data_IF_796241354435
#
_entry.id   IF_796241354435
#
_cell.length_a   1.000
_cell.length_b   1.000
_cell.length_c   1.000
_cell.angle_alpha   90.00
_cell.angle_beta   90.00
_cell.angle_gamma   90.00
#
_symmetry.space_group_name_H-M   'P 1'
#
loop_
_entity.id
_entity.type
_entity.pdbx_description
1 polymer ?
#
# COMPACT_ATOMS: atom_id res chain seq x y z
N UNK A 1 -6.18 6.13 7.62
CA UNK A 1 -7.12 6.66 6.55
C UNK A 1 -6.52 8.10 5.94
N UNK A 2 -5.84 9.20 6.77
CA UNK A 2 -5.27 10.40 6.13
C UNK A 2 -3.79 10.32 5.83
N UNK A 3 -3.15 8.71 6.50
CA UNK A 3 -1.40 8.80 5.66
C UNK A 3 -1.77 7.95 3.89
N UNK A 4 -2.41 6.59 4.15
CA UNK A 4 -3.02 6.78 2.55
C UNK A 4 -3.49 7.71 1.96
N UNK A 5 -4.16 8.32 2.34
CA UNK A 5 -4.17 9.52 1.09
C UNK A 5 -3.23 10.71 1.08
N UNK A 6 -2.41 10.64 2.25
CA UNK A 6 -1.19 11.36 2.05
C UNK A 6 -0.06 10.98 1.30
N UNK A 7 0.04 9.57 1.90
CA UNK A 7 1.13 8.51 0.63
C UNK A 7 0.84 8.92 -0.84
N UNK A 8 -0.11 8.98 -1.29
CA UNK A 8 -0.97 8.71 -2.26
C UNK A 8 -0.80 9.91 -2.92
N UNK A 9 -0.43 11.37 -2.70
CA UNK A 9 -0.41 12.75 -3.18
C UNK A 9 0.47 13.01 -3.28
N UNK A 10 1.66 12.13 -3.12
CA UNK A 10 3.24 12.42 -3.73
C UNK A 10 3.45 11.91 -5.14
N UNK A 11 2.86 12.79 -6.06
CA UNK A 11 3.22 12.88 -7.20
C UNK A 11 3.57 12.29 -8.85
N UNK A 12 2.72 11.26 -8.65
CA UNK A 12 2.10 10.75 -9.30
C UNK A 12 1.23 10.25 -9.73
N UNK A 13 0.20 10.69 -11.17
CA UNK A 13 -1.32 10.75 -11.32
C UNK A 13 -1.83 9.12 -11.28
N UNK A 14 -1.25 8.17 -11.38
CA UNK A 14 -1.29 6.89 -11.47
C UNK A 14 -1.86 6.35 -9.86
N UNK A 15 -1.68 6.78 -8.86
CA UNK A 15 -1.65 6.21 -7.55
C UNK A 15 -2.74 6.09 -7.13
N UNK A 16 -4.49 6.47 -7.58
CA UNK A 16 -5.59 6.46 -7.12
C UNK A 16 -6.18 5.22 -7.75
N UNK A 17 -5.52 4.52 -8.83
CA UNK A 17 -5.99 3.26 -9.41
C UNK A 17 -6.32 2.05 -8.45
N UNK A 18 -5.64 2.28 -7.42
CA UNK A 18 -6.56 0.89 -6.39
C UNK A 18 -8.14 1.35 -6.41
N UNK A 19 -8.36 2.71 -6.19
CA UNK A 19 -10.31 3.55 -5.88
C UNK A 19 -10.73 3.42 -6.40
N UNK A 20 -10.36 3.20 -8.17
CA UNK A 20 -11.38 3.36 -8.75
C UNK A 20 -12.47 2.09 -9.06
N UNK A 21 -12.34 0.97 -8.53
CA UNK A 21 -13.04 -0.09 -9.41
C UNK A 21 -13.86 -0.03 -7.48
N UNK A 22 -13.56 0.63 -6.49
CA UNK A 22 -14.71 0.69 -5.54
C UNK A 22 -15.63 2.13 -5.84
N UNK A 23 -14.87 3.68 -6.31
CA UNK A 23 -15.45 4.32 -6.76
C UNK A 23 -16.92 3.75 -7.81
N UNK A 24 -16.09 3.06 -9.06
CA UNK A 24 -16.95 2.69 -10.10
C UNK A 24 -18.34 1.71 -9.41
N UNK A 25 -18.02 0.64 -8.33
CA UNK A 25 -19.11 0.07 -7.49
C UNK A 25 -20.18 0.87 -7.30
N UNK A 26 -19.99 1.89 -6.66
CA UNK A 26 -20.60 3.02 -6.06
C UNK A 26 -21.14 3.63 -6.79
N UNK A 27 -20.87 4.19 -7.93
CA UNK A 27 -21.51 4.95 -8.81
C UNK A 27 -22.29 3.99 -9.50
N UNK A 28 -22.22 2.79 -10.05
CA UNK A 28 -22.83 1.80 -10.25
C UNK A 28 -24.25 1.41 -9.89
N UNK A 29 -23.96 1.04 -8.17
CA UNK A 29 -25.06 1.33 -7.23
C UNK A 29 -26.12 2.31 -6.98
N UNK A 30 -25.33 3.64 -7.06
CA UNK A 30 -26.28 4.58 -6.90
C UNK A 30 -27.10 5.10 -8.67
N UNK A 31 -26.49 4.99 -9.26
CA UNK A 31 -27.14 4.87 -11.06
C UNK A 31 -28.26 3.60 -10.94
N UNK A 32 -28.20 2.18 -10.50
CA UNK A 32 -28.83 1.54 -10.28
C UNK A 32 -30.29 1.82 -9.83
N UNK A 33 -30.55 2.46 -8.41
CA UNK A 33 -30.81 2.83 -7.72
C UNK A 33 -31.71 4.09 -8.16
N UNK A 34 -31.15 5.25 -8.37
CA UNK A 34 -31.94 6.32 -9.14
C UNK A 34 -32.67 5.81 -10.48
N UNK A 35 -31.89 4.73 -11.28
CA UNK A 35 -32.78 4.33 -12.49
C UNK A 35 -33.89 3.45 -11.78
N UNK A 36 -33.97 2.67 -10.62
CA UNK A 36 -35.33 2.18 -10.82
C UNK A 36 -36.16 2.73 -9.82
N UNK A 37 -36.14 3.93 -9.49
CA UNK A 37 -37.33 5.11 -9.17
C UNK A 37 -37.64 5.53 -10.14
N UNK A 38 -37.19 5.85 -11.73
CA UNK A 38 -37.53 6.07 -13.07
C UNK A 38 -38.41 5.31 -13.88
N UNK A 39 -38.26 4.03 -13.35
CA UNK A 39 -38.51 3.04 -14.28
C UNK A 39 -39.95 1.97 -13.65
N UNK A 40 -40.03 2.85 -12.48
CA UNK A 40 -41.29 2.55 -11.79
C UNK A 40 -42.68 2.57 -12.73
N UNK A 41 -42.62 2.91 -13.80
CA UNK A 41 -43.59 3.13 -14.76
C UNK A 41 -43.58 2.42 -16.11
N UNK A 42 -44.24 1.34 -16.30
CA UNK A 42 -44.49 0.71 -17.39
C UNK A 42 -43.59 -0.79 -17.65
N UNK A 43 -44.34 -2.09 -16.75
CA UNK A 43 -44.50 -3.53 -17.66
C UNK A 43 -43.45 -3.83 -18.34
N UNK A 44 -42.20 -4.52 -17.61
CA UNK A 44 -41.67 -5.65 -18.39
C UNK A 44 -40.91 -6.84 -17.27
N UNK A 45 -41.81 -7.05 -16.11
CA UNK A 45 -41.06 -7.48 -14.87
C UNK A 45 -40.70 -8.78 -15.02
N UNK A 46 -41.55 -9.46 -16.09
CA UNK A 46 -41.39 -11.22 -16.02
C UNK A 46 -40.51 -11.74 -16.70
N UNK A 47 -39.96 -11.04 -18.18
CA UNK A 47 -39.21 -11.65 -19.13
C UNK A 47 -37.38 -11.44 -18.83
N UNK A 48 -37.52 -10.26 -18.40
CA UNK A 48 -35.56 -10.06 -18.02
C UNK A 48 -35.25 -10.61 -16.69
N UNK A 49 -36.05 -10.91 -15.64
CA UNK A 49 -35.31 -11.32 -14.41
C UNK A 49 -34.62 -12.82 -14.58
N UNK A 50 -35.23 -13.72 -15.27
CA UNK A 50 -34.72 -15.24 -15.72
C UNK A 50 -33.31 -15.01 -16.73
N UNK A 51 -33.04 -13.87 -17.55
CA UNK A 51 -31.59 -13.88 -17.92
C UNK A 51 -30.96 -13.20 -17.01
N UNK A 52 -31.49 -12.34 -16.52
CA UNK A 52 -30.68 -11.32 -15.29
C UNK A 52 -29.97 -12.41 -14.35
N UNK A 53 -31.24 -13.15 -13.65
CA UNK A 53 -30.66 -14.31 -12.86
C UNK A 53 -29.55 -15.31 -12.89
N UNK A 54 -29.65 -15.82 -14.31
CA UNK A 54 -28.92 -17.20 -15.36
C UNK A 54 -27.02 -16.11 -14.93
N UNK A 55 -27.34 -14.77 -15.26
CA UNK A 55 -26.01 -14.72 -15.78
C UNK A 55 -25.42 -14.01 -13.99
N UNK A 56 -26.05 -13.84 -13.36
CA UNK A 56 -25.67 -13.72 -11.83
C UNK A 56 -25.02 -15.00 -10.82
N UNK A 57 -25.71 -15.97 -11.64
CA UNK A 57 -25.48 -17.08 -11.23
C UNK A 57 -24.14 -17.99 -11.88
N UNK A 58 -24.31 -17.39 -12.73
CA UNK A 58 -23.23 -17.44 -13.58
C UNK A 58 -21.62 -17.00 -13.05
N UNK A 59 -21.59 -15.65 -13.09
CA UNK A 59 -20.92 -14.89 -12.06
C UNK A 59 -20.77 -15.28 -11.35
N UNK A 60 -21.71 -15.40 -9.83
CA UNK A 60 -21.25 -16.42 -9.10
C UNK A 60 -21.11 -17.60 -8.61
N UNK A 61 -20.70 -18.42 -9.80
CA UNK A 61 -20.29 -19.50 -9.74
C UNK A 61 -19.04 -19.93 -10.28
N UNK A 62 -18.71 -18.30 -11.30
CA UNK A 62 -16.95 -18.53 -11.56
C UNK A 62 -16.48 -18.06 -10.17
N UNK A 63 -16.73 -16.97 -9.47
CA UNK A 63 -15.94 -16.15 -8.00
C UNK A 63 -15.59 -17.36 -6.97
N UNK A 64 -16.60 -18.36 -6.94
CA UNK A 64 -16.53 -19.45 -6.46
C UNK A 64 -16.07 -20.55 -6.43
N UNK A 65 -15.56 -20.89 -7.92
CA UNK A 65 -14.88 -21.68 -8.58
C UNK A 65 -13.47 -21.00 -8.07
N UNK A 66 -13.06 -19.69 -8.48
CA UNK A 66 -11.85 -19.34 -7.92
C UNK A 66 -11.61 -19.39 -6.90
N UNK A 67 -11.72 -18.77 -5.50
CA UNK A 67 -12.12 -18.69 -4.85
C UNK A 67 -11.47 -20.03 -3.70
N UNK A 68 -12.19 -21.07 -4.29
CA UNK A 68 -12.06 -22.69 -4.25
C UNK A 68 -10.96 -23.26 -4.67
N UNK A 69 -10.45 -22.69 -5.99
CA UNK A 69 -8.87 -23.06 -6.38
C UNK A 69 -7.79 -22.37 -5.59
N UNK A 70 -8.10 -21.25 -5.04
CA UNK A 70 -7.44 -20.03 -3.85
C UNK A 70 -7.21 -21.16 -2.76
N UNK A 71 -8.27 -21.30 -2.46
CA UNK A 71 -8.51 -21.83 -0.77
C UNK A 71 -7.43 -22.98 -0.63
N UNK A 72 -8.10 -24.70 -1.87
CA UNK A 72 -6.97 -25.80 -2.35
C UNK A 72 -5.70 -25.68 -2.07
N UNK A 73 -5.03 -23.92 -3.31
CA UNK A 73 -3.78 -23.85 -2.91
C UNK A 73 -3.48 -23.61 -1.93
N UNK A 74 -3.84 -22.60 -0.84
CA UNK A 74 -3.41 -22.52 0.79
C UNK A 74 -3.32 -23.51 1.65
N UNK A 75 -4.86 -24.47 1.49
CA UNK A 75 -4.62 -25.20 2.26
C UNK A 75 -3.70 -27.01 1.95
N UNK A 76 -3.44 -26.84 0.79
CA UNK A 76 -2.82 -27.72 -0.05
C UNK A 76 -1.03 -27.46 0.20
N UNK A 77 -0.65 -26.66 1.05
CA UNK A 77 0.73 -26.32 1.25
C UNK A 77 1.36 -25.62 0.34
N UNK A 78 0.46 -24.89 -0.51
CA UNK A 78 1.32 -24.37 -2.15
C UNK A 78 2.32 -23.39 -1.25
N UNK A 79 1.50 -22.21 -0.68
CA UNK A 79 2.08 -21.19 -0.07
C UNK A 79 3.43 -21.36 0.47
N UNK A 80 3.25 -23.18 1.30
CA UNK A 80 4.71 -23.04 1.87
C UNK A 80 5.68 -23.64 1.09
N UNK A 81 5.23 -24.34 0.12
CA UNK A 81 6.31 -24.56 -1.16
C UNK A 81 6.52 -23.51 -1.68
N UNK A 82 6.19 -22.27 -1.80
CA UNK A 82 6.89 -20.80 -2.73
C UNK A 82 7.73 -20.61 -1.45
N UNK A 83 7.36 -20.29 -0.38
CA UNK A 83 8.52 -19.90 1.12
C UNK A 83 9.68 -20.77 1.01
N UNK A 84 9.87 -21.62 0.91
CA UNK A 84 10.85 -22.92 0.87
C UNK A 84 12.01 -22.63 -0.47
N UNK A 85 11.55 -21.55 -1.76
CA UNK A 85 12.00 -21.50 -2.65
C UNK A 85 12.56 -20.13 -3.11
N UNK A 86 11.75 -19.04 -2.43
CA UNK A 86 11.91 -17.62 -2.82
C UNK A 86 13.04 -17.29 -1.17
N UNK A 87 13.60 -16.14 -1.92
CA UNK A 87 14.37 -15.28 -0.78
C UNK A 87 13.39 -13.89 -0.35
N UNK A 88 12.55 -14.37 -0.47
CA UNK A 88 11.62 -12.77 -0.79
C UNK A 88 10.63 -12.79 0.89
N UNK A 89 11.40 -11.48 1.22
CA UNK A 89 11.31 -11.51 2.86
C UNK A 89 9.62 -11.10 3.65
N UNK A 90 8.66 -11.61 2.40
CA UNK A 90 7.46 -11.41 2.47
C UNK A 90 7.05 -12.49 3.47
N UNK A 91 5.73 -12.31 4.56
CA UNK A 91 5.72 -13.20 5.52
C UNK A 91 4.55 -13.90 5.02
N UNK A 92 5.16 -15.11 3.97
CA UNK A 92 4.21 -15.97 3.60
C UNK A 92 2.89 -16.38 4.51
N UNK A 93 2.89 -17.26 5.73
CA UNK A 93 2.15 -16.82 6.58
C UNK A 93 1.05 -15.91 6.62
N UNK A 94 1.51 -14.60 6.86
CA UNK A 94 0.16 -13.78 6.78
C UNK A 94 -0.73 -13.31 5.69
N UNK A 95 0.57 -13.47 4.46
CA UNK A 95 -0.08 -13.75 2.83
C UNK A 95 -0.76 -14.49 3.00
N UNK A 96 -0.94 -15.82 3.67
CA UNK A 96 -1.98 -16.91 3.33
C UNK A 96 -3.14 -16.70 4.28
N UNK A 97 -3.00 -16.50 5.28
CA UNK A 97 -4.06 -16.19 6.10
C UNK A 97 -5.25 -14.71 5.60
N UNK A 98 -4.39 -14.21 4.85
CA UNK A 98 -5.28 -12.80 3.94
C UNK A 98 -6.41 -13.75 2.98
N UNK A 99 -5.35 -13.86 1.99
CA UNK A 99 -5.63 -14.95 1.26
C UNK A 99 -7.17 -15.94 1.30
N UNK A 100 -7.23 -16.89 2.47
CA UNK A 100 -8.03 -17.56 2.84
C UNK A 100 -9.07 -16.83 3.50
N UNK A 101 -8.86 -15.28 4.35
CA UNK A 101 -10.22 -14.99 4.70
C UNK A 101 -10.99 -14.46 3.39
N UNK A 102 -10.15 -13.50 2.63
CA UNK A 102 -10.70 -13.12 1.16
C UNK A 102 -11.67 -13.96 0.28
N UNK A 103 -11.06 -15.37 0.19
CA UNK A 103 -12.08 -15.70 -0.35
C UNK A 103 -12.75 -16.58 -0.20
N UNK A 104 -12.79 -17.01 1.60
CA UNK A 104 -13.99 -17.38 2.27
C UNK A 104 -14.97 -16.02 2.27
N UNK A 105 -14.78 -14.92 2.42
CA UNK A 105 -16.05 -14.23 2.29
C UNK A 105 -16.57 -14.66 0.89
N UNK A 106 -15.79 -14.13 -0.33
CA UNK A 106 -16.19 -14.56 -1.91
C UNK A 106 -17.09 -15.88 -1.85
N UNK A 107 -16.52 -17.03 -1.61
CA UNK A 107 -17.09 -17.99 -1.43
C UNK A 107 -18.54 -17.90 -0.93
N UNK A 108 -18.77 -17.67 0.69
CA UNK A 108 -19.51 -17.22 1.49
C UNK A 108 -20.77 -16.49 0.56
N UNK A 109 -20.07 -15.47 0.38
CA UNK A 109 -21.11 -14.19 -0.50
C UNK A 109 -22.22 -14.88 -1.79
N UNK A 110 -20.76 -16.11 -2.51
CA UNK A 110 -21.53 -16.96 -3.83
C UNK A 110 -23.02 -17.70 -2.92
N UNK A 111 -22.47 -18.74 -2.03
CA UNK A 111 -23.45 -19.66 -1.95
C UNK A 111 -24.18 -18.57 -1.47
N UNK A 112 -24.75 -17.58 -1.09
CA UNK A 112 -26.01 -16.88 -1.20
C UNK A 112 -26.61 -16.83 -2.09
N UNK A 113 -26.12 -16.65 -2.96
CA UNK A 113 -26.94 -16.13 -4.46
C UNK A 113 -27.38 -17.61 -4.73
N UNK A 114 -26.80 -18.75 -4.10
CA UNK A 114 -27.53 -20.15 -4.74
C UNK A 114 -28.98 -20.38 -3.42
N UNK A 115 -28.95 -19.54 -2.29
CA UNK A 115 -29.82 -19.81 -1.57
C UNK A 115 -31.46 -19.72 -1.84
N UNK A 116 -32.38 -20.61 -1.79
CA UNK A 116 -33.41 -20.61 -2.66
C UNK A 116 -34.63 -19.95 -1.81
N UNK A 117 -34.41 -18.88 -1.21
CA UNK A 117 -35.78 -18.45 -0.52
C UNK A 117 -35.32 -17.09 -0.30
N UNK A 118 -34.51 -16.44 -1.02
CA UNK A 118 -34.13 -14.96 -1.28
C UNK A 118 -34.65 -14.69 -2.42
N UNK A 119 -35.05 -13.33 -2.47
CA UNK A 119 -35.25 -12.13 -3.70
C UNK A 119 -34.28 -12.15 -4.52
N UNK A 120 -34.20 -11.97 -5.82
CA UNK A 120 -33.03 -11.47 -6.59
C UNK A 120 -32.30 -10.18 -6.14
N UNK A 121 -33.60 -9.26 -5.86
CA UNK A 121 -32.46 -8.40 -5.48
C UNK A 121 -32.06 -8.12 -3.70
N UNK A 122 -32.67 -8.77 -2.75
CA UNK A 122 -31.65 -9.47 -1.68
C UNK A 122 -30.81 -9.99 -1.64
N UNK A 123 -30.92 -10.85 -2.40
CA UNK A 123 -29.24 -11.87 -2.32
C UNK A 123 -28.17 -11.21 -3.54
N UNK A 124 -28.61 -9.91 -4.73
CA UNK A 124 -27.78 -8.96 -4.87
C UNK A 124 -26.80 -7.93 -4.04
N UNK A 125 -28.01 -7.46 -3.10
CA UNK A 125 -27.76 -6.56 -2.21
C UNK A 125 -26.36 -7.33 -1.07
N UNK A 126 -26.89 -8.26 -0.65
CA UNK A 126 -26.15 -8.84 0.44
C UNK A 126 -24.85 -9.63 -0.56
N UNK A 127 -24.70 -9.92 -1.09
CA UNK A 127 -23.60 -10.56 -2.04
C UNK A 127 -23.09 -9.31 -2.74
N UNK A 128 -23.27 -8.38 -2.79
CA UNK A 128 -22.42 -7.01 -3.14
C UNK A 128 -21.98 -6.51 -1.72
N UNK A 129 -22.53 -6.39 -0.36
CA UNK A 129 -22.30 -6.18 0.64
C UNK A 129 -20.92 -7.05 1.44
N UNK A 130 -20.85 -8.21 1.34
CA UNK A 130 -20.00 -9.50 1.35
C UNK A 130 -18.86 -9.18 0.80
N UNK A 131 -18.87 -8.80 -0.84
CA UNK A 131 -17.73 -8.85 -1.65
C UNK A 131 -16.96 -6.86 -0.89
N UNK A 132 -17.55 -6.20 -0.95
CA UNK A 132 -17.48 -5.00 -0.39
C UNK A 132 -16.77 -4.97 0.94
N UNK A 133 -17.41 -5.67 1.96
CA UNK A 133 -16.70 -5.94 3.38
C UNK A 133 -15.27 -6.57 2.93
N UNK A 134 -15.42 -7.94 2.74
CA UNK A 134 -14.35 -8.46 2.19
C UNK A 134 -13.17 -8.10 1.25
N UNK A 135 -13.32 -6.80 0.31
CA UNK A 135 -12.52 -6.23 0.18
C UNK A 135 -11.66 -5.43 0.98
N UNK A 136 -12.88 -4.66 1.44
CA UNK A 136 -11.96 -3.84 3.19
C UNK A 136 -11.80 -4.39 4.25
N UNK A 137 -11.52 -5.89 4.51
CA UNK A 137 -10.97 -6.53 5.81
C UNK A 137 -9.32 -6.87 4.70
N UNK A 138 -9.79 -6.96 3.26
CA UNK A 138 -8.33 -7.60 2.68
C UNK A 138 -7.36 -6.30 2.73
N UNK A 139 -7.88 -5.17 2.44
CA UNK A 139 -7.19 -3.61 2.46
C UNK A 139 -6.62 -3.21 3.79
N UNK A 140 -7.72 -3.44 4.59
CA UNK A 140 -6.80 -3.47 6.18
C UNK A 140 -6.14 -4.51 6.61
N UNK A 141 -6.50 -5.76 6.14
CA UNK A 141 -5.14 -6.95 6.54
C UNK A 141 -4.07 -6.52 5.76
N UNK A 142 -3.45 -6.24 4.62
CA UNK A 142 -2.19 -6.18 3.70
C UNK A 142 -1.91 -4.65 4.73
N UNK A 143 -2.52 -4.20 4.99
CA UNK A 143 -2.07 -2.46 5.89
C UNK A 143 -1.41 -3.37 7.29
N UNK A 144 -2.39 -3.70 7.91
CA UNK A 144 -2.05 -3.96 9.22
C UNK A 144 -0.94 -5.28 9.50
N UNK A 145 -0.65 -6.21 8.59
CA UNK A 145 0.04 -7.27 8.56
C UNK A 145 1.56 -6.56 8.07
N UNK A 146 1.66 -5.30 7.33
CA UNK A 146 2.84 -4.86 7.06
C UNK A 146 3.07 -4.93 5.73
N UNK A 147 2.21 -5.34 4.82
CA UNK A 147 2.50 -5.32 3.55
C UNK A 147 2.29 -3.91 2.86
N UNK A 148 1.77 -3.39 3.55
CA UNK A 148 1.78 -1.74 3.00
C UNK A 148 2.98 -0.76 3.77
N UNK A 149 3.85 -0.14 3.69
CA UNK A 149 4.60 0.26 4.48
C UNK A 149 5.90 0.14 4.55
N UNK A 150 6.49 -1.54 3.96
CA UNK A 150 7.48 -1.78 3.64
C UNK A 150 7.89 -1.66 2.30
N UNK A 151 7.93 -0.45 1.57
CA UNK A 151 8.10 -0.67 0.53
C UNK A 151 9.50 -0.82 0.28
N UNK A 152 10.83 -0.88 1.34
CA UNK A 152 11.88 -1.14 1.19
C UNK A 152 12.55 -1.83 2.40
N UNK A 153 12.71 -2.66 2.42
CA UNK A 153 13.31 -3.83 3.83
C UNK A 153 14.22 -3.17 4.05
N UNK A 154 15.00 -3.29 3.52
CA UNK A 154 16.74 -2.82 2.89
C UNK A 154 17.07 -1.55 3.69
N UNK A 155 16.07 -0.10 3.28
CA UNK A 155 16.29 0.68 3.49
C UNK A 155 15.67 0.78 4.84
N UNK A 156 14.45 0.24 5.07
CA UNK A 156 14.07 0.56 6.64
C UNK A 156 14.61 -0.39 7.69
N UNK A 157 15.65 -1.75 7.19
CA UNK A 157 16.76 -1.51 8.57
C UNK A 157 17.64 -1.09 8.47
N UNK A 158 18.52 -0.23 7.28
CA UNK A 158 19.39 0.49 7.55
C UNK A 158 19.07 1.64 8.79
N UNK A 159 17.71 2.29 8.20
CA UNK A 159 17.31 3.50 9.34
C UNK A 159 17.41 2.85 10.43
N UNK A 160 16.86 1.70 10.84
CA UNK A 160 16.28 0.70 12.20
C UNK A 160 18.05 0.54 13.13
N UNK A 161 19.04 1.06 12.28
CA UNK A 161 20.08 0.73 12.88
C UNK A 161 20.05 1.66 14.12
N UNK A 162 20.53 0.80 15.18
CA UNK A 162 20.49 1.65 16.97
C UNK A 162 20.83 2.64 16.58
N UNK A 163 22.72 2.45 16.53
CA UNK A 163 23.18 3.96 16.33
C UNK A 163 23.02 4.82 15.63
N UNK A 164 21.99 4.92 14.36
CA UNK A 164 21.44 5.52 13.19
C UNK A 164 20.62 6.42 14.28
N UNK A 165 19.29 5.51 14.77
CA UNK A 165 18.17 5.82 15.20
C UNK A 165 18.27 6.85 16.42
N UNK A 166 19.25 6.86 17.37
CA UNK A 166 19.85 7.89 18.34
C UNK A 166 19.92 9.27 17.32
N UNK A 167 20.46 9.31 16.32
CA UNK A 167 20.79 10.09 15.26
C UNK A 167 19.67 11.00 15.08
N UNK A 168 19.18 10.50 14.46
CA UNK A 168 17.57 10.33 13.24
C UNK A 168 16.35 11.18 14.17
N UNK A 169 16.76 10.32 15.62
CA UNK A 169 15.26 10.68 16.39
C UNK A 169 15.61 12.40 17.23
N UNK A 170 16.88 12.60 17.22
CA UNK A 170 17.57 14.09 17.70
C UNK A 170 17.65 15.03 17.17
N UNK A 171 17.45 14.96 15.30
CA UNK A 171 18.17 15.82 14.66
C UNK A 171 17.23 15.45 13.36
N UNK A 172 16.69 16.04 12.58
CA UNK A 172 16.20 16.29 11.24
C UNK A 172 17.42 15.77 10.04
N UNK A 173 17.20 14.44 9.60
CA UNK A 173 18.40 14.57 8.02
C UNK A 173 17.37 14.84 6.91
N UNK A 174 18.30 16.00 6.50
CA UNK A 174 18.09 16.65 5.00
C UNK A 174 18.76 15.43 4.00
N UNK A 175 18.20 16.09 3.21
CA UNK A 175 18.20 15.20 1.54
C UNK A 175 18.91 16.37 0.53
N UNK A 176 20.41 15.87 0.29
CA UNK A 176 20.99 17.21 -0.79
C UNK A 176 20.97 16.63 -2.06
N UNK A 177 20.52 16.70 -2.90
CA UNK A 177 20.84 16.41 -4.30
C UNK A 177 20.25 14.65 -4.14
N UNK A 178 19.42 14.53 -3.25
CA UNK A 178 18.93 12.90 -3.48
C UNK A 178 17.69 13.15 -4.10
N UNK A 179 17.05 12.63 -4.98
CA UNK A 179 15.76 12.19 -5.39
C UNK A 179 14.73 11.06 -5.44
N UNK A 180 14.06 10.92 -6.72
CA UNK A 180 13.19 9.81 -6.87
C UNK A 180 12.62 8.62 -5.49
N UNK A 181 13.21 7.36 -5.94
CA UNK A 181 12.42 6.46 -5.00
C UNK A 181 13.25 6.16 -3.85
N UNK A 182 14.49 6.89 -3.74
CA UNK A 182 15.48 6.63 -2.85
C UNK A 182 14.84 7.50 -1.38
N UNK A 183 14.74 8.90 -2.65
CA UNK A 183 14.08 10.14 -1.50
C UNK A 183 13.30 9.75 -1.04
N UNK A 184 11.92 9.35 -1.39
CA UNK A 184 10.84 9.02 -0.68
C UNK A 184 10.86 8.01 0.36
N UNK A 185 11.52 6.95 0.01
CA UNK A 185 11.83 5.82 1.27
C UNK A 185 12.40 6.56 2.39
N UNK A 186 13.74 7.50 2.17
CA UNK A 186 14.12 7.72 3.17
C UNK A 186 13.20 8.71 3.95
N UNK A 187 12.51 9.74 2.93
CA UNK A 187 11.73 10.36 4.04
C UNK A 187 10.37 9.41 4.82
N UNK A 188 9.90 8.61 4.21
CA UNK A 188 8.79 7.54 4.64
C UNK A 188 9.69 6.76 6.13
N UNK A 189 10.64 6.45 5.96
CA UNK A 189 10.99 5.66 7.24
C UNK A 189 11.98 6.49 8.41
N UNK A 190 12.61 8.03 7.93
CA UNK A 190 13.11 8.72 9.00
C UNK A 190 12.25 9.31 10.12
N UNK A 191 12.55 9.35 11.49
CA UNK A 191 11.26 9.78 12.37
C UNK A 191 11.39 11.39 12.08
N UNK A 192 12.28 12.05 12.01
CA UNK A 192 12.05 13.60 11.79
C UNK A 192 12.41 13.84 10.31
N UNK A 193 11.34 14.50 9.62
CA UNK A 193 11.82 15.07 8.10
C UNK A 193 12.77 16.40 8.37
N UNK A 194 13.64 16.12 7.63
CA UNK A 194 14.69 16.92 7.23
C UNK A 194 14.24 18.01 5.95
N UNK A 195 14.73 18.54 5.31
CA UNK A 195 14.09 19.56 4.20
C UNK A 195 15.05 19.28 2.94
N UNK A 196 15.07 19.38 1.96
CA UNK A 196 15.77 18.80 0.38
C UNK A 196 16.41 20.53 -0.28
N UNK A 197 17.21 20.15 -0.52
CA UNK A 197 18.58 20.48 -0.68
C UNK A 197 18.79 20.77 -2.44
N UNK A 198 18.67 21.14 -3.49
CA UNK A 198 19.38 21.25 -4.94
C UNK A 198 21.00 21.15 -4.69
N UNK A 199 21.42 21.61 -3.50
CA UNK A 199 22.71 21.71 -3.45
C UNK A 199 23.74 21.57 -2.33
N UNK A 200 24.93 21.40 -2.53
CA UNK A 200 25.60 21.32 -0.96
C UNK A 200 25.85 22.59 -0.36
N UNK A 201 26.11 23.76 -1.04
CA UNK A 201 25.94 25.14 -0.69
C UNK A 201 25.22 25.76 0.20
N UNK A 202 24.19 25.26 -0.37
CA UNK A 202 22.36 25.86 -0.05
C UNK A 202 22.10 25.04 1.75
N UNK A 203 22.47 24.13 1.49
CA UNK A 203 22.97 22.92 2.52
C UNK A 203 23.87 23.19 3.99
N UNK A 204 25.33 23.56 3.38
CA UNK A 204 26.10 23.93 4.08
C UNK A 204 25.55 25.09 4.58
N UNK A 205 24.96 26.43 4.01
CA UNK A 205 24.71 27.82 4.63
C UNK A 205 23.60 27.41 6.03
N UNK A 206 22.55 26.53 5.69
CA UNK A 206 21.11 26.56 6.37
C UNK A 206 20.27 25.53 6.45
N UNK A 207 21.41 23.95 6.36
CA UNK A 207 20.93 22.38 6.72
C UNK A 207 21.00 22.16 8.00
N UNK A 208 20.34 20.84 8.51
CA UNK A 208 20.28 20.73 9.49
C UNK A 208 21.49 20.22 10.55
N UNK A 209 22.43 19.98 9.64
CA UNK A 209 23.79 19.10 10.24
C UNK A 209 24.15 17.60 9.72
N UNK A 210 22.36 17.37 9.62
CA UNK A 210 23.10 15.72 9.29
C UNK A 210 21.88 15.73 7.63
N UNK A 211 22.43 14.83 6.99
CA UNK A 211 22.12 14.53 5.71
C UNK A 211 22.24 13.93 5.00
N UNK A 212 21.30 13.22 4.24
CA UNK A 212 21.15 11.93 3.04
C UNK A 212 21.60 12.52 1.52
N UNK A 213 22.92 11.80 1.23
CA UNK A 213 23.72 12.27 0.04
C UNK A 213 23.77 11.17 -0.63
N UNK A 214 23.90 11.14 -1.99
CA UNK A 214 24.15 9.95 -2.58
C UNK A 214 25.56 9.37 -2.76
N UNK A 215 25.99 7.81 -2.86
CA UNK A 215 27.56 7.75 -2.60
C UNK A 215 28.68 8.50 -3.83
N UNK A 216 27.64 8.67 -5.13
CA UNK A 216 28.46 8.80 -5.99
C UNK A 216 28.70 11.09 -5.61
N UNK A 217 27.91 11.30 -4.72
CA UNK A 217 27.92 12.70 -4.98
C UNK A 217 29.10 12.95 -3.46
N UNK A 218 29.81 12.55 -2.91
CA UNK A 218 30.94 12.68 -1.94
C UNK A 218 31.98 13.34 -2.11
N UNK A 219 32.61 12.88 -3.30
CA UNK A 219 33.80 13.81 -4.06
C UNK A 219 33.82 15.24 -4.07
N UNK A 220 32.13 15.84 -3.85
CA UNK A 220 31.89 17.34 -4.52
C UNK A 220 31.69 18.04 -2.80
N UNK A 221 31.36 17.43 -1.76
CA UNK A 221 31.62 17.50 -0.03
C UNK A 221 33.28 18.58 0.05
N UNK A 222 32.89 20.16 0.10
CA UNK A 222 33.98 20.69 0.58
C UNK A 222 34.19 21.33 1.41
N UNK A 223 33.48 20.55 3.01
CA UNK A 223 33.40 20.78 4.50
C UNK A 223 33.74 19.28 5.19
N UNK A 224 34.43 19.91 6.32
CA UNK A 224 34.29 18.67 7.20
C UNK A 224 33.27 17.92 7.66
N UNK A 225 32.95 16.30 7.76
CA UNK A 225 32.19 15.89 7.63
C UNK A 225 32.41 13.96 8.49
N UNK A 226 31.60 13.68 9.52
CA UNK A 226 31.58 12.59 9.40
C UNK A 226 30.56 11.60 8.98
N UNK A 227 31.29 10.29 8.56
CA UNK A 227 30.23 9.42 7.95
C UNK A 227 29.60 8.66 9.14
N UNK A 228 27.64 8.87 9.28
CA UNK A 228 27.37 7.99 10.29
C UNK A 228 26.65 6.31 9.42
N UNK A 229 26.31 6.80 8.38
CA UNK A 229 26.20 5.35 7.61
C UNK A 229 25.86 5.13 6.01
N UNK A 230 26.44 3.86 5.61
CA UNK A 230 26.75 3.24 4.27
C UNK A 230 25.11 2.60 3.66
N UNK A 231 24.73 2.56 2.46
CA UNK A 231 23.87 1.41 2.30
C UNK A 231 23.19 1.75 1.22
N UNK A 232 22.71 0.78 0.47
CA UNK A 232 22.06 1.50 -1.17
C UNK A 232 22.26 2.53 -1.91
N UNK A 233 23.23 2.94 -2.31
CA UNK A 233 24.25 4.42 -2.64
C UNK A 233 23.70 5.64 -2.05
N UNK A 234 23.19 5.44 -0.97
CA UNK A 234 23.13 6.56 0.21
C UNK A 234 24.14 6.81 1.21
N UNK A 235 24.65 7.65 1.67
CA UNK A 235 25.14 7.87 2.77
C UNK A 235 24.72 8.80 3.69
N UNK A 236 24.19 8.80 5.15
CA UNK A 236 23.94 9.63 6.14
C UNK A 236 25.34 10.42 6.64
N UNK A 237 25.51 11.63 6.51
CA UNK A 237 26.62 12.33 6.99
C UNK A 237 26.45 13.30 8.07
N UNK A 238 27.33 13.32 9.13
CA UNK A 238 26.87 14.57 10.04
C UNK A 238 28.27 15.75 9.69
N UNK A 239 27.44 16.99 9.66
CA UNK A 239 28.37 18.15 9.71
C UNK A 239 29.14 18.11 10.77
N UNK A 240 30.76 18.37 11.11
CA UNK A 240 31.59 18.67 12.12
C UNK A 240 31.19 19.89 12.27
N UNK A 241 31.17 20.50 13.41
CA UNK A 241 31.10 21.63 14.06
C UNK A 241 32.39 22.62 13.08
N UNK A 242 32.42 23.48 12.65
CA UNK A 242 33.60 24.21 11.89
C UNK A 242 34.15 25.29 13.38
N UNK A 243 35.50 24.77 13.21
CA UNK A 243 36.16 25.48 14.44
C UNK A 243 36.19 26.75 14.54
N UNK A 244 35.48 27.12 15.38
CA UNK A 244 35.19 28.69 16.00
C UNK A 244 36.60 29.92 15.92
N UNK A 245 36.79 30.69 15.17
CA UNK A 245 37.76 31.43 15.23
C UNK A 245 38.54 31.80 16.51
N UNK A 246 40.05 31.20 16.53
CA UNK A 246 40.51 31.50 17.84
C UNK A 246 40.51 33.04 18.17
N UNK A 247 39.70 33.59 18.90
CA UNK A 247 40.28 35.45 19.08
C UNK A 247 41.33 35.67 19.19
N UNK A 248 42.37 36.35 18.41
CA UNK A 248 43.75 36.81 18.26
C UNK A 248 43.76 37.77 19.25
#
# INVERSE_FOLDING_TARGET
>A
MLLLLAFTSSDQNNYALPIYPFAALLVAADLEHRLTGIHSAKSSRERSDGMVWRSLQSIAAVYCCLASIVLIFCFGGGLLRISGQSDTTLDVEKLGLLLVLVSTAWLLGGLMVYWPHRSLQQSLKLWLTLHLLGSWLAIFGIVHLGFVGNYSPEVKALIKQPHLQEALSTAPADLVKVDGKIATLLRAYSPIMGQSWASFDDFKAQGSGLAWIRESDVAELDFPHGVLARGRGVLLIRRDPTPAPTPW
#
